data_IF_607593297961
#
_entry.id   IF_607593297961
#
_cell.length_a   1.000
_cell.length_b   1.000
_cell.length_c   1.000
_cell.angle_alpha   90.00
_cell.angle_beta   90.00
_cell.angle_gamma   90.00
#
_symmetry.space_group_name_H-M   'P 1'
#
loop_
_entity.id
_entity.type
_entity.pdbx_description
1 polymer ?
#
# COMPACT_ATOMS: atom_id res chain seq x y z
N UNK A 1 -0.03 -7.76 10.37
CA UNK A 1 -1.36 -8.02 10.18
C UNK A 1 -2.33 -6.65 9.69
N UNK A 2 -2.19 -5.59 9.94
CA UNK A 2 -2.46 -4.54 10.00
C UNK A 2 -2.38 -3.91 8.88
N UNK A 3 -0.93 -3.60 8.34
CA UNK A 3 -0.08 -3.50 6.97
C UNK A 3 -1.25 -4.33 5.41
N UNK A 4 -1.42 -5.34 5.47
CA UNK A 4 -2.48 -5.94 4.25
C UNK A 4 -3.32 -5.38 4.55
N UNK A 5 -4.17 -5.30 6.17
CA UNK A 5 -5.70 -5.20 5.77
C UNK A 5 -5.80 -3.28 5.27
N UNK A 6 -4.46 -2.70 5.63
CA UNK A 6 -4.43 -1.08 4.71
C UNK A 6 -4.33 -1.49 3.23
N UNK A 7 -3.42 -2.21 3.15
CA UNK A 7 -3.00 -2.47 1.11
C UNK A 7 -4.09 -2.80 1.09
N UNK A 8 -5.04 -4.19 1.22
CA UNK A 8 -6.23 -4.83 0.78
C UNK A 8 -7.51 -3.73 0.51
N UNK A 9 -7.73 -2.54 1.68
CA UNK A 9 -8.38 -1.52 1.59
C UNK A 9 -8.33 -0.32 0.60
N UNK A 10 -6.99 -0.01 0.48
CA UNK A 10 -6.89 0.68 -0.18
C UNK A 10 -6.42 0.25 -1.80
N UNK A 11 -6.22 -1.18 -2.17
CA UNK A 11 -6.57 -1.77 -3.37
C UNK A 11 -8.29 -1.64 -3.96
N UNK A 12 -8.71 -2.19 -3.14
CA UNK A 12 -9.91 -2.57 -2.83
C UNK A 12 -11.16 -0.88 -3.65
N UNK A 13 -10.67 0.10 -2.97
CA UNK A 13 -10.76 0.97 -3.61
C UNK A 13 -10.26 2.17 -4.63
N UNK A 14 -9.09 1.49 -5.28
CA UNK A 14 -7.99 1.68 -6.07
C UNK A 14 -7.51 3.30 -5.87
N UNK A 15 -7.01 3.37 -4.16
CA UNK A 15 -5.96 4.52 -4.20
C UNK A 15 -4.58 4.31 -4.04
N UNK A 16 -4.10 5.36 -4.17
CA UNK A 16 -2.33 5.92 -4.00
C UNK A 16 -2.39 5.73 -1.70
N UNK A 17 -1.42 4.24 -1.50
CA UNK A 17 -1.08 4.47 -0.42
C UNK A 17 0.49 5.16 -0.20
N UNK A 18 0.20 5.63 0.73
CA UNK A 18 1.47 6.61 0.71
C UNK A 18 1.99 6.39 1.96
N UNK A 19 3.59 5.68 1.77
CA UNK A 19 4.40 4.66 2.99
C UNK A 19 5.73 5.37 3.14
N UNK A 20 6.50 5.63 3.88
CA UNK A 20 8.04 5.42 3.93
C UNK A 20 8.68 4.10 3.89
N UNK A 21 8.02 3.29 4.07
CA UNK A 21 8.19 1.57 4.12
C UNK A 21 7.72 1.03 2.95
N UNK A 22 8.00 1.48 1.58
CA UNK A 22 7.81 0.94 0.50
C UNK A 22 8.05 -0.74 0.49
N UNK A 23 9.15 -1.26 0.61
CA UNK A 23 9.02 -2.73 0.69
C UNK A 23 8.08 -3.90 1.27
N UNK A 24 7.75 -3.09 2.19
CA UNK A 24 6.62 -4.01 2.59
C UNK A 24 4.93 -3.79 1.65
N UNK A 25 4.99 -2.94 1.17
CA UNK A 25 3.74 -2.72 0.34
C UNK A 25 4.00 -3.14 -1.45
N UNK A 26 4.86 -2.92 -1.68
CA UNK A 26 5.50 -3.56 -2.93
C UNK A 26 5.52 -4.88 -3.05
N UNK A 27 5.15 -5.63 -2.67
CA UNK A 27 4.66 -6.72 -2.49
C UNK A 27 3.16 -7.62 -2.59
N UNK A 28 2.81 -6.51 -2.99
CA UNK A 28 1.15 -6.79 -3.05
C UNK A 28 0.52 -6.05 -4.54
N UNK A 29 0.33 -6.96 -5.07
CA UNK A 29 0.29 -6.87 -6.22
C UNK A 29 -1.49 -6.07 -6.55
N UNK A 30 -1.22 -5.17 -7.55
CA UNK A 30 -2.04 -4.51 -7.77
C UNK A 30 -2.34 -2.67 -7.09
N UNK A 31 -1.41 -3.32 -5.87
CA UNK A 31 -1.58 -1.57 -5.32
C UNK A 31 -0.37 -0.70 -5.01
N UNK A 32 -1.02 0.54 -5.72
CA UNK A 32 -0.49 1.65 -5.84
C UNK A 32 0.53 2.39 -4.86
N UNK A 33 1.64 2.48 -4.82
CA UNK A 33 2.40 2.86 -3.66
C UNK A 33 3.09 4.29 -3.83
N UNK A 34 3.32 5.42 -2.87
CA UNK A 34 4.23 6.40 -3.66
C UNK A 34 4.98 6.62 -1.56
N UNK A 35 6.22 7.07 -1.78
CA UNK A 35 6.95 7.62 -0.32
C UNK A 35 6.65 9.33 -0.89
N UNK A 36 6.51 9.74 0.11
CA UNK A 36 6.72 11.68 0.54
C UNK A 36 8.48 11.89 1.05
N UNK A 37 9.03 11.32 1.75
CA UNK A 37 10.04 11.69 2.37
C UNK A 37 11.22 11.26 2.17
#
# INVERSE_FOLDING_TARGET
PYDMMIAGHARAMGLILVTNNMKEFERVPGLRVENWV
#
